data_IF_338377150217
#
_entry.id   IF_338377150217
#
_cell.length_a   1.000
_cell.length_b   1.000
_cell.length_c   1.000
_cell.angle_alpha   90.00
_cell.angle_beta   90.00
_cell.angle_gamma   90.00
#
_symmetry.space_group_name_H-M   'P 1'
#
loop_
_entity.id
_entity.type
_entity.pdbx_description
1 polymer ?
#
# COMPACT_ATOMS: atom_id res chain seq x y z
N UNK A 1 -4.15 3.79 -16.63
CA UNK A 1 -4.25 2.08 -15.59
C UNK A 1 -4.93 3.22 -14.84
N UNK A 2 -6.38 1.89 -15.08
CA UNK A 2 -7.52 2.13 -14.00
C UNK A 2 -7.80 1.62 -12.16
N UNK A 3 -8.51 1.99 -11.05
CA UNK A 3 -7.79 1.08 -9.88
C UNK A 3 -8.42 -0.53 -10.11
N UNK A 4 -9.71 -0.52 -10.65
CA UNK A 4 -10.10 -2.04 -11.30
C UNK A 4 -8.94 -2.39 -12.05
N UNK A 5 -8.45 -2.33 -13.23
CA UNK A 5 -7.20 -2.95 -13.02
C UNK A 5 -6.46 -3.35 -11.97
N UNK A 6 -5.72 -2.74 -11.54
CA UNK A 6 -5.08 -2.48 -10.21
C UNK A 6 -5.80 -4.25 -9.11
N UNK A 7 -7.21 -4.01 -8.77
CA UNK A 7 -7.82 -4.96 -8.11
C UNK A 7 -7.32 -6.31 -8.38
N UNK A 8 -6.83 -7.06 -9.76
CA UNK A 8 -7.24 -7.63 -10.46
C UNK A 8 -5.67 -8.27 -10.12
N UNK A 9 -4.71 -7.60 -10.17
CA UNK A 9 -3.30 -7.78 -9.84
C UNK A 9 -3.12 -8.57 -8.39
N UNK A 10 -2.17 -9.38 -8.65
CA UNK A 10 -1.65 -10.39 -7.65
C UNK A 10 -1.02 -9.11 -6.88
N UNK A 11 -0.91 -9.68 -5.57
CA UNK A 11 0.46 -8.74 -4.47
C UNK A 11 1.72 -8.76 -4.68
N UNK A 12 2.11 -10.09 -5.64
CA UNK A 12 3.64 -9.68 -6.47
C UNK A 12 4.19 -8.21 -7.25
N UNK A 13 3.03 -8.72 -7.75
CA UNK A 13 3.01 -7.30 -9.13
C UNK A 13 2.62 -6.08 -8.68
N UNK A 14 1.96 -6.06 -7.79
CA UNK A 14 1.81 -4.62 -6.83
C UNK A 14 3.04 -4.00 -5.84
N UNK A 15 3.99 -5.45 -5.51
CA UNK A 15 5.29 -4.95 -4.92
C UNK A 15 6.08 -4.90 -5.95
N UNK A 16 6.22 -5.47 -7.35
CA UNK A 16 6.87 -5.17 -7.94
C UNK A 16 6.93 -4.07 -8.73
N UNK A 17 5.59 -3.16 -9.10
CA UNK A 17 5.74 -1.88 -9.56
C UNK A 17 5.81 -0.57 -8.26
N UNK A 18 5.87 -0.99 -7.42
CA UNK A 18 6.64 -0.47 -6.13
C UNK A 18 7.78 -0.32 -6.29
N UNK A 19 8.73 -1.29 -6.05
CA UNK A 19 10.39 -1.91 -6.76
C UNK A 19 10.78 -1.07 -7.71
N UNK A 20 9.87 -0.89 -8.67
CA UNK A 20 10.58 -0.03 -10.20
C UNK A 20 9.96 1.00 -10.10
N UNK A 21 9.69 1.86 -9.31
CA UNK A 21 9.51 3.11 -8.95
C UNK A 21 10.24 4.01 -8.26
N UNK A 22 11.16 3.05 -7.43
CA UNK A 22 12.31 3.59 -6.85
C UNK A 22 13.39 3.71 -6.99
N UNK A 23 14.21 4.11 -6.73
CA UNK A 23 15.78 4.22 -7.53
C UNK A 23 16.23 3.28 -7.66
N UNK A 24 17.13 3.16 -8.71
CA UNK A 24 18.04 1.62 -8.57
C UNK A 24 19.07 1.91 -7.23
N UNK A 25 18.94 0.74 -6.53
CA UNK A 25 20.09 0.49 -5.36
C UNK A 25 20.99 -0.40 -6.22
N UNK A 26 22.00 -0.46 -5.78
CA UNK A 26 23.06 -1.58 -5.91
C UNK A 26 22.88 -2.51 -6.45
N UNK A 27 22.20 -3.60 -5.76
CA UNK A 27 21.92 -5.28 -5.49
C UNK A 27 21.10 -5.62 -6.29
N UNK A 28 21.31 -6.79 -6.64
CA UNK A 28 20.74 -7.63 -7.19
C UNK A 28 19.07 -8.38 -6.80
N UNK A 29 18.80 -7.59 -6.41
CA UNK A 29 17.42 -7.88 -5.10
C UNK A 29 16.04 -7.61 -6.71
N UNK A 30 15.29 -8.71 -6.97
CA UNK A 30 14.20 -8.11 -7.85
C UNK A 30 13.30 -7.50 -7.13
N UNK A 31 12.72 -6.60 -8.11
CA UNK A 31 11.87 -5.21 -8.23
C UNK A 31 10.99 -5.93 -6.98
N UNK A 32 9.98 -7.00 -7.30
CA UNK A 32 9.22 -7.07 -6.06
C UNK A 32 10.38 -7.27 -5.16
N UNK A 33 11.09 -7.88 -4.21
CA UNK A 33 11.43 -8.07 -2.66
C UNK A 33 12.00 -6.82 -2.40
N UNK A 34 12.46 -5.81 -3.58
CA UNK A 34 12.79 -4.04 -3.19
C UNK A 34 11.50 -3.46 -2.91
N UNK A 35 10.16 -3.94 -3.33
CA UNK A 35 9.30 -3.59 -3.13
C UNK A 35 8.52 -3.85 -1.57
N UNK A 36 8.92 -5.03 -1.32
CA UNK A 36 8.27 -5.58 -0.34
C UNK A 36 9.21 -5.12 0.64
N UNK A 37 10.69 -4.96 0.48
CA UNK A 37 11.03 -4.85 1.62
C UNK A 37 10.65 -3.08 2.36
N UNK A 38 10.71 -2.30 1.16
CA UNK A 38 10.08 -0.74 1.27
C UNK A 38 9.03 -0.54 2.04
N UNK A 39 7.95 -1.48 1.19
CA UNK A 39 6.47 -1.05 2.08
C UNK A 39 6.59 -1.74 3.72
N UNK A 40 7.20 -2.82 3.82
CA UNK A 40 7.67 -3.05 5.24
C UNK A 40 8.28 -2.57 5.93
N UNK A 41 9.29 -1.45 5.88
CA UNK A 41 10.08 -0.26 6.32
C UNK A 41 9.18 1.00 6.55
N UNK A 42 8.19 1.03 5.38
CA UNK A 42 7.19 2.24 5.71
C UNK A 42 6.18 1.66 6.54
N UNK A 43 5.51 0.56 6.64
CA UNK A 43 4.08 -0.19 7.23
C UNK A 43 3.77 0.66 8.07
N UNK A 44 4.68 1.20 9.51
CA UNK A 44 4.00 1.83 10.46
C UNK A 44 3.44 3.37 10.43
N UNK A 45 3.93 3.68 9.19
CA UNK A 45 3.55 5.38 8.58
C UNK A 45 2.45 4.84 7.86
N UNK A 46 2.15 4.05 7.48
CA UNK A 46 0.87 3.65 6.85
C UNK A 46 -0.04 3.79 7.91
N UNK A 47 0.22 2.21 8.55
CA UNK A 47 -0.98 2.17 10.05
C UNK A 47 -1.43 3.46 10.59
N UNK A 48 -0.25 4.72 11.22
CA UNK A 48 -0.62 6.09 11.41
C UNK A 48 -1.75 6.43 10.68
N UNK A 49 -1.66 6.30 9.28
CA UNK A 49 -2.66 7.13 8.56
C UNK A 49 -3.62 6.69 8.51
N UNK A 50 -3.71 5.27 7.73
CA UNK A 50 -4.93 4.48 7.49
C UNK A 50 -5.91 4.16 8.79
N UNK A 51 -5.17 3.68 9.73
CA UNK A 51 -5.87 3.19 10.97
C UNK A 51 -6.99 4.11 11.70
N UNK A 52 -6.29 5.14 11.76
CA UNK A 52 -7.68 6.28 12.28
C UNK A 52 -9.19 6.45 11.69
N UNK A 53 -8.93 6.24 10.34
CA UNK A 53 -10.27 5.91 9.57
C UNK A 53 -10.72 4.90 9.37
N UNK A 54 -10.00 3.85 9.77
CA UNK A 54 -10.43 2.15 9.61
C UNK A 54 -11.52 1.61 8.96
N UNK A 55 -12.58 2.49 10.29
CA UNK A 55 -14.57 2.29 10.08
C UNK A 55 -14.90 2.95 8.80
N UNK A 56 -14.34 3.90 8.35
CA UNK A 56 -14.54 5.06 7.08
C UNK A 56 -14.17 3.83 5.77
N UNK A 57 -12.60 3.16 6.18
CA UNK A 57 -12.59 2.61 4.67
C UNK A 57 -13.08 1.22 4.53
N UNK A 58 -13.27 0.61 5.93
CA UNK A 58 -13.87 -0.48 5.78
C UNK A 58 -15.61 -0.67 5.24
N UNK A 59 -16.06 0.23 5.47
CA UNK A 59 -17.37 0.60 4.61
C UNK A 59 -17.81 1.20 3.11
N UNK A 60 -16.76 1.19 2.98
CA UNK A 60 -16.29 1.50 1.42
C UNK A 60 -16.39 0.44 0.60
N UNK A 61 -16.53 0.66 -1.09
CA UNK A 61 -16.10 -0.21 -2.33
C UNK A 61 -15.16 -0.39 -2.20
N UNK A 62 -13.80 -1.69 -2.80
CA UNK A 62 -12.69 -1.74 -2.38
C UNK A 62 -11.92 -0.25 -3.01
N UNK A 63 -12.86 -0.01 -4.57
CA UNK A 63 -12.16 0.18 -5.44
C UNK A 63 -11.96 2.26 -4.47
N UNK A 64 -13.13 2.65 -4.29
CA UNK A 64 -13.54 3.71 -3.06
C UNK A 64 -12.01 4.14 -2.13
N UNK A 65 -12.16 2.69 -1.68
CA UNK A 65 -11.60 2.74 -0.28
C UNK A 65 -10.11 3.14 -1.03
N UNK A 66 -8.99 2.32 -1.77
CA UNK A 66 -8.19 2.89 -2.44
C UNK A 66 -8.04 3.86 -3.22
N UNK A 67 -8.82 4.70 -3.91
CA UNK A 67 -8.74 5.94 -3.97
C UNK A 67 -8.65 7.03 -2.81
N UNK A 68 -9.60 7.12 -1.72
CA UNK A 68 -9.21 7.41 -0.46
C UNK A 68 -8.28 7.61 0.34
N UNK A 69 -7.66 6.00 0.56
CA UNK A 69 -6.35 6.23 0.74
C UNK A 69 -4.91 6.34 0.14
N UNK A 70 -5.51 6.46 -1.28
CA UNK A 70 -4.02 6.72 -1.57
C UNK A 70 -4.09 8.50 -1.68
N UNK A 71 -5.00 8.93 -1.61
CA UNK A 71 -5.44 10.78 -1.50
C UNK A 71 -4.87 10.33 0.13
N UNK A 72 -5.09 10.24 0.96
CA UNK A 72 -4.42 9.81 2.19
C UNK A 72 -3.10 9.75 2.85
N UNK A 73 -2.22 8.62 2.37
CA UNK A 73 -1.30 8.47 2.03
C UNK A 73 -0.12 10.25 1.04
N UNK A 74 -1.28 10.45 0.22
CA UNK A 74 -0.78 11.62 -0.69
C UNK A 74 0.69 11.15 -0.97
N UNK A 75 1.65 12.10 -1.63
CA UNK A 75 2.85 12.34 -2.01
C UNK A 75 4.19 12.00 -1.00
N UNK A 76 3.73 11.93 0.29
CA UNK A 76 4.35 11.92 1.55
C UNK A 76 5.37 10.49 1.37
N UNK A 77 5.56 9.80 -0.04
CA UNK A 77 6.29 8.99 -0.50
C UNK A 77 7.08 9.18 -1.67
N UNK A 78 7.76 10.27 -2.16
CA UNK A 78 8.25 10.91 -3.47
C UNK A 78 9.01 9.39 -3.85
N UNK A 79 8.42 9.04 -5.05
CA UNK A 79 8.83 8.25 -6.20
C UNK A 79 7.87 6.87 -5.97
N UNK A 80 6.78 6.76 -5.61
CA UNK A 80 5.85 5.32 -5.40
C UNK A 80 4.66 5.84 -5.71
N UNK A 81 4.00 5.39 -6.65
CA UNK A 81 2.19 6.19 -6.79
C UNK A 81 1.76 5.40 -5.41
N UNK A 82 0.77 6.29 -4.61
CA UNK A 82 0.08 5.98 -3.30
C UNK A 82 -1.10 4.86 -3.72
N UNK A 83 -1.33 5.04 -5.12
CA UNK A 83 -2.72 4.04 -5.38
C UNK A 83 -1.86 2.50 -5.72
N UNK A 84 -0.75 2.33 -5.98
CA UNK A 84 -0.24 0.89 -5.24
C UNK A 84 -0.01 0.59 -4.07
N UNK A 85 0.17 1.28 -3.40
CA UNK A 85 0.33 1.38 -1.96
C UNK A 85 -1.44 0.98 -1.32
N UNK A 86 -1.83 1.76 -1.71
CA UNK A 86 -3.64 1.73 -1.55
C UNK A 86 -4.15 0.14 -1.60
N UNK A 87 -3.88 0.19 -2.84
CA UNK A 87 -4.08 -1.28 -3.05
C UNK A 87 -3.85 -2.82 -2.49
N UNK A 88 -2.46 -2.46 -1.96
CA UNK A 88 -1.59 -3.70 -0.95
C UNK A 88 -2.73 -3.59 0.31
N UNK A 89 -2.65 -2.41 0.76
CA UNK A 89 -2.83 -2.18 2.03
C UNK A 89 -4.69 -2.68 2.11
N UNK A 90 -5.53 -2.75 0.84
CA UNK A 90 -6.69 -2.74 0.94
C UNK A 90 -7.48 -4.65 0.59
N UNK A 91 -6.10 -4.93 -0.22
CA UNK A 91 -5.96 -6.24 -0.58
C UNK A 91 -5.44 -7.83 1.04
N UNK A 92 -4.51 -6.84 1.44
CA UNK A 92 -3.91 -7.33 2.81
C UNK A 92 -5.30 -7.60 3.83
N UNK A 93 -6.20 -7.10 3.50
CA UNK A 93 -7.31 -6.44 4.59
C UNK A 93 -7.18 -5.64 5.21
N UNK A 94 -8.23 -4.76 5.34
CA UNK A 94 -8.06 -3.38 6.52
C UNK A 94 -7.97 -3.96 7.94
N UNK A 95 -8.57 -5.24 8.34
CA UNK A 95 -8.56 -5.86 9.76
C UNK A 95 -7.24 -6.31 9.97
N UNK A 96 -6.64 -6.82 9.28
CA UNK A 96 -5.10 -7.75 9.56
C UNK A 96 -4.28 -6.82 9.17
N UNK A 97 -4.65 -5.53 8.73
CA UNK A 97 -3.54 -4.73 8.92
C UNK A 97 -3.48 -3.76 9.80
N UNK A 98 -4.68 -2.97 10.50
CA UNK A 98 -5.00 -2.10 11.59
C UNK A 98 -5.00 -3.01 12.69
N UNK A 99 -5.22 -4.08 13.28
CA UNK A 99 -4.92 -5.27 13.94
C UNK A 99 -3.72 -4.81 14.92
N UNK A 100 -2.66 -4.46 14.70
CA UNK A 100 -1.36 -4.09 15.09
C UNK A 100 -1.25 -3.50 16.04
N UNK A 101 -2.38 -2.68 16.49
CA UNK A 101 -2.76 -1.80 17.74
C UNK A 101 -3.63 -2.31 19.44
N UNK A 102 -3.86 -3.48 19.12
CA UNK A 102 -4.74 -3.82 20.14
C UNK A 102 -3.87 -4.39 21.70
N UNK A 103 -2.48 -4.86 21.00
CA UNK A 103 -1.63 -5.08 22.54
C UNK A 103 -0.53 -4.22 23.20
N UNK A 104 -1.28 -2.68 22.90
CA UNK A 104 0.00 -1.82 23.93
C UNK A 104 -1.51 -0.89 24.99
#
# INVERSE_FOLDING_TARGET
MKVEDLLEMSESELYQLIGKSLPVMRDDISPENKGRNWFRLNKAHFIKIVCPNYLKFKSMKKAEAIVEIAAAIGDTFLGVPAVFIATIIVNLTLDAFCQIQSDQ
#
